data_IF_709943833965
#
_entry.id   IF_709943833965
#
_cell.length_a   1.000
_cell.length_b   1.000
_cell.length_c   1.000
_cell.angle_alpha   90.00
_cell.angle_beta   90.00
_cell.angle_gamma   90.00
#
_symmetry.space_group_name_H-M   'P 1'
#
loop_
_entity.id
_entity.type
_entity.pdbx_description
1 polymer ?
#
# COMPACT_ATOMS: atom_id res chain seq x y z
N UNK A 1 -1.85 -11.83 15.40
CA UNK A 1 -3.06 -11.35 14.39
C UNK A 1 -3.49 -12.33 14.56
N UNK A 2 -3.76 -13.78 15.67
CA UNK A 2 -5.23 -14.22 16.14
C UNK A 2 -5.85 -13.46 17.40
N UNK A 3 -5.55 -12.02 18.18
CA UNK A 3 -6.03 -11.48 18.99
C UNK A 3 -7.39 -10.28 18.77
N UNK A 4 -7.26 -9.91 17.52
CA UNK A 4 -7.71 -8.94 17.32
C UNK A 4 -9.35 -9.54 16.93
N UNK A 5 -10.25 -9.20 17.71
CA UNK A 5 -11.46 -9.74 17.58
C UNK A 5 -12.92 -8.44 16.44
N UNK A 6 -13.54 -9.48 16.00
CA UNK A 6 -14.44 -8.39 14.73
C UNK A 6 -15.33 -7.64 16.10
N UNK A 7 -16.08 -6.44 15.66
CA UNK A 7 -16.16 -5.62 16.60
C UNK A 7 -15.45 -4.88 17.58
N UNK A 8 -13.95 -4.70 18.02
CA UNK A 8 -13.46 -4.75 18.84
C UNK A 8 -12.87 -3.29 18.57
N UNK A 9 -12.81 -2.18 19.52
CA UNK A 9 -12.44 -0.72 19.44
C UNK A 9 -10.94 -1.01 19.58
N UNK A 10 -10.51 0.00 18.64
CA UNK A 10 -8.65 0.02 19.21
C UNK A 10 -8.37 1.62 18.36
N UNK A 11 -7.40 1.98 19.17
CA UNK A 11 -6.77 3.41 18.59
C UNK A 11 -6.23 3.03 17.49
N UNK A 12 -6.27 3.66 16.21
CA UNK A 12 -5.04 3.48 14.76
C UNK A 12 -4.34 4.94 14.86
N UNK A 13 -3.26 4.84 13.65
CA UNK A 13 -2.19 6.08 13.62
C UNK A 13 -2.51 6.15 12.46
N UNK A 14 -3.40 7.36 11.93
CA UNK A 14 -3.32 7.38 10.61
C UNK A 14 -2.52 8.38 9.97
N UNK A 15 -1.37 8.88 10.50
CA UNK A 15 -0.35 9.64 9.71
C UNK A 15 0.69 9.01 10.35
N UNK A 16 1.84 8.58 10.03
CA UNK A 16 3.22 8.13 9.76
C UNK A 16 4.05 9.35 10.37
N UNK A 17 4.04 10.27 10.43
CA UNK A 17 4.68 11.52 10.68
C UNK A 17 3.91 12.57 11.76
N UNK A 18 2.97 12.11 12.32
CA UNK A 18 1.99 12.32 13.22
C UNK A 18 1.70 10.91 14.13
N UNK A 19 2.34 10.92 15.15
CA UNK A 19 2.05 9.55 16.20
C UNK A 19 1.52 10.01 17.16
N UNK A 20 1.04 11.00 17.57
CA UNK A 20 0.02 11.12 18.44
C UNK A 20 -1.63 11.55 18.13
N UNK A 21 -1.40 11.81 16.66
CA UNK A 21 -2.30 11.90 16.33
C UNK A 21 -3.36 10.66 16.11
N UNK A 22 -4.23 9.87 16.81
CA UNK A 22 -5.01 8.88 17.07
C UNK A 22 -6.51 9.16 16.59
N UNK A 23 -6.74 8.44 15.65
CA UNK A 23 -8.91 7.73 15.70
C UNK A 23 -9.22 6.92 16.48
N UNK A 24 -10.45 6.65 17.12
CA UNK A 24 -11.02 5.39 17.89
C UNK A 24 -11.24 4.77 16.29
N UNK A 25 -11.63 3.36 16.04
CA UNK A 25 -12.36 2.53 14.88
C UNK A 25 -13.04 1.10 15.80
N UNK A 26 -13.92 0.93 15.01
CA UNK A 26 -14.37 -0.47 15.07
C UNK A 26 -13.49 -1.19 14.16
N UNK A 27 -13.17 -2.62 14.85
CA UNK A 27 -12.54 -3.58 13.62
C UNK A 27 -13.92 -4.15 13.05
N UNK A 28 -14.01 -4.25 12.07
CA UNK A 28 -14.54 -5.25 10.69
C UNK A 28 -13.63 -6.47 9.87
N UNK A 29 -13.55 -7.70 10.33
CA UNK A 29 -12.70 -8.48 9.40
C UNK A 29 -13.82 -9.01 8.43
N UNK A 30 -13.03 -8.93 6.73
CA UNK A 30 -13.96 -9.31 5.75
C UNK A 30 -12.39 -10.16 4.84
N UNK A 31 -13.12 -11.03 5.05
CA UNK A 31 -12.66 -12.09 3.48
C UNK A 31 -13.14 -11.59 2.06
N UNK A 32 -11.52 -10.79 1.67
CA UNK A 32 -11.73 -10.15 -0.01
C UNK A 32 -12.83 -10.76 -1.05
N UNK A 33 -12.80 -12.50 -1.03
CA UNK A 33 -13.49 -13.11 -1.65
C UNK A 33 -14.81 -13.38 -1.35
N UNK A 34 -15.82 -13.22 -0.37
CA UNK A 34 -16.54 -13.05 0.13
C UNK A 34 -17.69 -11.82 0.15
N UNK A 35 -17.00 -10.46 0.20
CA UNK A 35 -17.64 -9.28 -0.28
C UNK A 35 -17.04 -8.87 -1.34
N UNK A 36 -17.42 -8.99 -2.59
CA UNK A 36 -16.97 -8.02 -3.73
C UNK A 36 -17.74 -6.48 -3.90
N UNK A 37 -18.83 -6.56 -3.70
CA UNK A 37 -19.18 -5.34 -3.97
C UNK A 37 -19.39 -4.25 -2.73
N UNK A 38 -18.73 -5.05 -1.47
CA UNK A 38 -18.57 -3.84 -0.62
C UNK A 38 -16.81 -3.89 -0.62
N UNK A 39 -15.95 -4.49 -1.60
CA UNK A 39 -14.56 -3.68 -2.13
C UNK A 39 -14.85 -2.91 -3.32
N UNK A 40 -15.78 -3.03 -4.13
CA UNK A 40 -15.79 -2.17 -5.05
C UNK A 40 -16.24 -0.90 -4.79
N UNK A 41 -17.20 -0.82 -3.84
CA UNK A 41 -17.55 0.81 -3.35
C UNK A 41 -16.76 1.50 -2.57
N UNK A 42 -15.53 0.80 -1.91
CA UNK A 42 -14.44 1.28 -1.60
C UNK A 42 -13.19 1.73 -2.27
N UNK A 43 -13.76 1.48 -4.00
CA UNK A 43 -12.88 1.55 -5.24
C UNK A 43 -11.32 0.24 -5.14
N UNK A 44 -11.62 -0.78 -4.36
CA UNK A 44 -10.76 -1.82 -4.30
C UNK A 44 -11.05 -2.61 -4.96
N UNK A 45 -10.04 -3.60 -5.99
CA UNK A 45 -10.60 -4.59 -7.29
C UNK A 45 -9.47 -5.98 -6.51
N UNK A 46 -10.18 -7.06 -6.28
CA UNK A 46 -9.58 -7.96 -6.63
C UNK A 46 -8.75 -8.56 -7.52
N UNK A 47 -7.79 -9.17 -7.38
CA UNK A 47 -7.02 -9.40 -8.96
C UNK A 47 -6.56 -10.86 -8.58
N UNK A 48 -6.31 -11.51 -9.56
CA UNK A 48 -5.29 -12.86 -9.45
C UNK A 48 -3.98 -12.73 -10.11
N UNK A 49 -3.24 -13.45 -10.50
CA UNK A 49 -2.02 -13.16 -11.27
C UNK A 49 -1.53 -14.89 -11.93
N UNK A 50 -2.10 -15.25 -12.93
CA UNK A 50 -1.71 -17.07 -13.31
C UNK A 50 0.00 -16.71 -13.78
N UNK A 51 1.03 -16.68 -12.98
CA UNK A 51 2.15 -16.16 -12.83
C UNK A 51 2.90 -16.63 -11.30
N UNK A 52 3.84 -17.54 -11.78
CA UNK A 52 5.20 -18.43 -11.13
C UNK A 52 5.69 -16.98 -10.92
N UNK A 53 5.93 -16.78 -9.75
CA UNK A 53 6.75 -16.00 -9.23
C UNK A 53 7.83 -16.79 -8.85
N UNK A 54 9.01 -16.87 -9.04
CA UNK A 54 10.20 -17.59 -8.66
C UNK A 54 10.83 -16.96 -7.10
N UNK A 55 10.31 -18.36 -6.13
CA UNK A 55 11.24 -17.75 -4.72
C UNK A 55 12.37 -17.25 -4.64
N UNK A 56 13.46 -17.74 -5.39
CA UNK A 56 14.55 -17.26 -5.39
C UNK A 56 15.22 -16.00 -5.89
N UNK A 57 14.06 -15.42 -6.88
CA UNK A 57 13.76 -13.98 -7.51
C UNK A 57 13.28 -12.98 -6.40
N UNK A 58 12.48 -13.88 -5.37
CA UNK A 58 11.50 -12.81 -4.17
C UNK A 58 12.79 -12.63 -3.48
N UNK A 59 13.71 -13.38 -3.20
CA UNK A 59 13.73 -13.57 -1.78
C UNK A 59 15.77 -12.75 -2.16
N UNK A 60 15.93 -12.91 -3.32
CA UNK A 60 16.74 -11.79 -3.66
C UNK A 60 16.59 -10.42 -3.69
N UNK A 61 15.30 -10.12 -4.02
CA UNK A 61 14.60 -8.57 -4.20
C UNK A 61 14.51 -8.23 -2.72
N UNK A 62 13.72 -8.94 -1.85
CA UNK A 62 13.48 -8.88 -0.53
C UNK A 62 15.21 -8.52 0.35
N UNK A 63 16.32 -9.95 -0.10
CA UNK A 63 17.69 -9.20 0.64
C UNK A 63 18.31 -7.74 -0.33
N UNK A 64 17.94 -7.66 -1.43
CA UNK A 64 18.54 -6.47 -1.41
C UNK A 64 17.90 -5.21 -0.43
N UNK A 65 16.42 -4.90 -0.27
CA UNK A 65 15.82 -4.44 0.25
C UNK A 65 16.18 -4.06 1.76
N UNK A 66 16.81 -5.41 1.85
CA UNK A 66 17.44 -5.73 3.57
C UNK A 66 18.80 -5.16 3.65
N UNK A 67 19.60 -5.13 2.81
CA UNK A 67 20.76 -4.43 2.53
C UNK A 67 20.90 -2.90 2.58
N UNK A 68 19.89 -2.17 1.91
CA UNK A 68 20.04 -0.97 2.20
C UNK A 68 19.94 -0.01 3.82
N UNK A 69 20.45 0.97 3.93
CA UNK A 69 20.54 1.46 4.81
C UNK A 69 18.67 1.70 5.58
N UNK A 70 18.91 1.08 6.89
CA UNK A 70 17.50 1.68 7.77
C UNK A 70 16.67 2.60 7.33
N UNK A 71 17.06 4.04 6.96
CA UNK A 71 16.27 4.78 6.17
C UNK A 71 15.47 4.59 4.84
N UNK A 72 15.97 3.73 4.20
CA UNK A 72 15.34 3.16 3.04
C UNK A 72 14.77 1.90 3.27
N UNK A 73 13.41 2.06 2.86
CA UNK A 73 12.29 0.62 2.64
C UNK A 73 11.81 0.70 1.25
N UNK A 74 12.42 1.08 -0.03
CA UNK A 74 12.08 0.92 -1.17
C UNK A 74 12.97 0.49 -2.42
N UNK A 75 13.10 -0.45 -3.20
CA UNK A 75 13.89 -0.60 -4.13
C UNK A 75 12.70 -0.47 -5.57
N UNK A 76 13.75 0.76 -6.39
CA UNK A 76 12.54 1.72 -7.48
C UNK A 76 13.46 0.34 -8.60
N UNK A 77 12.71 0.68 -9.39
CA UNK A 77 12.35 0.09 -11.37
C UNK A 77 13.91 0.63 -11.81
N UNK A 78 14.33 0.20 -12.92
CA UNK A 78 15.61 0.44 -13.31
C UNK A 78 15.66 2.21 -13.93
N UNK A 79 14.49 2.03 -14.51
CA UNK A 79 13.79 3.16 -15.67
C UNK A 79 13.55 4.45 -14.89
N UNK A 80 13.44 4.07 -13.41
CA UNK A 80 13.78 5.60 -12.86
C UNK A 80 13.78 7.11 -13.30
N UNK A 81 13.25 7.90 -13.43
CA UNK A 81 13.44 8.86 -13.71
C UNK A 81 13.79 10.15 -13.61
N UNK A 82 14.39 9.97 -12.07
CA UNK A 82 14.71 11.02 -11.53
C UNK A 82 16.35 10.35 -10.95
N UNK A 83 16.99 10.99 -11.94
CA UNK A 83 18.48 10.68 -11.41
C UNK A 83 19.03 11.82 -10.57
N UNK A 84 19.35 11.09 -9.54
CA UNK A 84 20.48 12.30 -8.70
C UNK A 84 18.94 12.27 -7.38
N UNK A 85 17.77 11.70 -7.09
CA UNK A 85 16.86 11.82 -5.66
C UNK A 85 17.58 11.12 -4.76
N UNK A 86 18.42 10.19 -4.45
CA UNK A 86 19.24 9.86 -3.72
C UNK A 86 18.22 8.37 -3.69
N UNK A 87 17.33 8.10 -4.34
CA UNK A 87 16.31 6.57 -4.25
C UNK A 87 16.91 5.77 -4.57
N UNK A 88 17.49 4.42 -4.12
CA UNK A 88 18.04 2.84 -4.29
C UNK A 88 17.25 2.83 -5.55
N UNK A 89 17.74 1.85 -6.48
CA UNK A 89 17.53 1.57 -7.69
C UNK A 89 17.69 0.46 -8.41
N UNK A 90 17.04 -0.85 -8.62
CA UNK A 90 17.09 -2.10 -9.21
C UNK A 90 18.29 -2.24 -10.14
N UNK A 91 19.85 -2.48 -9.60
CA UNK A 91 20.45 -2.70 -10.30
C UNK A 91 20.77 -3.92 -10.98
N UNK A 92 20.45 -5.07 -10.56
CA UNK A 92 20.34 -6.36 -10.80
C UNK A 92 19.22 -6.71 -11.94
N UNK A 93 18.11 -5.77 -12.20
CA UNK A 93 17.34 -6.17 -13.33
C UNK A 93 16.03 -7.37 -12.69
N UNK A 94 16.38 -8.14 -11.33
CA UNK A 94 15.82 -8.84 -11.10
C UNK A 94 14.12 -7.91 -10.63
N UNK A 95 14.17 -6.97 -9.62
CA UNK A 95 13.41 -6.32 -9.08
C UNK A 95 12.00 -5.64 -10.18
N UNK A 96 13.03 -4.94 -11.42
CA UNK A 96 12.49 -4.34 -12.54
C UNK A 96 11.28 -5.27 -13.32
N UNK A 97 12.31 -6.66 -13.53
CA UNK A 97 11.77 -7.55 -14.58
C UNK A 97 10.40 -8.12 -13.66
N UNK A 98 10.51 -8.27 -12.58
CA UNK A 98 9.29 -8.77 -11.47
C UNK A 98 8.01 -7.71 -11.63
N UNK A 99 8.51 -6.35 -11.62
CA UNK A 99 7.63 -5.34 -11.38
C UNK A 99 6.66 -5.25 -12.88
N UNK A 100 7.58 -5.44 -13.81
CA UNK A 100 7.21 -5.69 -15.51
C UNK A 100 6.02 -6.56 -15.58
N UNK A 101 6.24 -7.85 -15.25
CA UNK A 101 5.69 -9.23 -15.23
C UNK A 101 4.22 -8.67 -14.48
N UNK A 102 3.91 -8.25 -13.37
CA UNK A 102 2.95 -8.07 -12.59
C UNK A 102 2.02 -6.67 -13.12
N UNK A 103 2.65 -5.84 -13.41
CA UNK A 103 1.93 -4.37 -14.42
C UNK A 103 1.14 -4.78 -15.46
N UNK A 104 2.18 -5.84 -16.77
CA UNK A 104 2.01 -6.26 -17.72
C UNK A 104 0.39 -7.22 -17.62
N UNK A 105 0.45 -8.42 -16.34
CA UNK A 105 -0.44 -8.94 -15.82
C UNK A 105 -1.67 -8.26 -15.57
N UNK A 106 -2.09 -7.05 -15.02
CA UNK A 106 -2.66 -6.44 -14.65
C UNK A 106 -3.42 -5.30 -15.37
N UNK A 107 -2.81 -5.51 -16.63
CA UNK A 107 -3.09 -4.55 -17.69
C UNK A 107 -2.57 -3.41 -17.10
N UNK A 108 -2.24 -2.90 -16.65
CA UNK A 108 -1.38 -1.65 -16.30
C UNK A 108 -0.58 -0.84 -17.42
N UNK A 109 -0.76 0.04 -17.45
CA UNK A 109 -0.17 1.13 -18.43
C UNK A 109 1.52 1.18 -18.19
N UNK A 110 2.16 1.31 -19.36
CA UNK A 110 3.72 1.18 -19.61
C UNK A 110 3.78 2.50 -19.72
N UNK A 111 4.52 3.63 -18.60
CA UNK A 111 4.75 4.49 -18.30
C UNK A 111 6.41 5.32 -18.35
N UNK A 112 6.42 6.12 -18.87
CA UNK A 112 7.95 6.51 -18.89
C UNK A 112 8.00 8.10 -18.64
N UNK A 113 8.70 8.56 -17.51
CA UNK A 113 9.55 7.85 -16.29
C UNK A 113 8.88 6.98 -16.04
N UNK A 114 9.13 5.60 -15.24
CA UNK A 114 8.40 4.31 -14.59
C UNK A 114 9.13 5.28 -12.95
N UNK A 115 7.75 4.93 -12.36
CA UNK A 115 8.31 5.39 -10.70
C UNK A 115 7.85 3.82 -9.92
N UNK A 116 7.44 2.77 -10.63
CA UNK A 116 7.10 1.52 -9.77
C UNK A 116 8.31 1.09 -8.79
N UNK A 117 7.83 0.41 -7.63
CA UNK A 117 8.68 0.34 -6.48
C UNK A 117 8.21 -0.86 -5.29
N UNK A 118 8.97 -1.66 -5.74
CA UNK A 118 9.01 -2.64 -4.11
C UNK A 118 9.54 -2.14 -3.22
N UNK A 119 8.14 -2.47 -2.02
CA UNK A 119 8.42 -1.73 -0.15
C UNK A 119 8.52 -2.97 0.60
N UNK A 120 9.53 -2.71 1.27
CA UNK A 120 9.70 -3.20 2.48
C UNK A 120 10.24 -2.11 3.72
N UNK A 121 9.46 -2.51 5.09
CA UNK A 121 9.38 -2.03 5.86
C UNK A 121 10.28 -3.15 6.68
N UNK A 122 11.74 -2.44 7.28
CA UNK A 122 12.08 -3.11 7.98
C UNK A 122 11.90 -3.35 9.74
N UNK A 123 12.02 -2.05 10.53
CA UNK A 123 11.55 -2.16 11.51
C UNK A 123 10.13 -2.69 11.82
N UNK A 124 9.25 -3.14 11.68
CA UNK A 124 8.10 -3.23 12.11
C UNK A 124 7.77 -4.87 11.56
N UNK A 125 8.79 -5.76 11.06
CA UNK A 125 9.07 -6.32 9.97
C UNK A 125 9.31 -7.73 10.62
N UNK A 126 8.28 -8.37 11.69
CA UNK A 126 8.97 -9.68 11.90
C UNK A 126 8.43 -10.82 11.71
N UNK A 127 7.66 -10.55 9.86
CA UNK A 127 6.38 -11.87 9.21
C UNK A 127 6.43 -11.80 7.61
N UNK A 128 7.29 -10.45 7.48
CA UNK A 128 7.18 -10.02 5.64
C UNK A 128 6.23 -9.64 5.22
N UNK A 129 5.27 -9.42 5.74
CA UNK A 129 3.65 -9.39 5.31
C UNK A 129 3.54 -7.73 4.80
N UNK A 130 4.79 -7.10 4.83
CA UNK A 130 4.53 -5.32 4.43
C UNK A 130 4.90 -5.34 3.31
N UNK A 131 5.50 -6.74 2.44
CA UNK A 131 6.54 -6.40 0.95
C UNK A 131 4.90 -6.32 0.41
N UNK A 132 5.00 -5.07 -0.67
CA UNK A 132 3.93 -4.85 -1.66
C UNK A 132 4.54 -3.99 -2.83
N UNK A 133 3.56 -3.92 -3.82
CA UNK A 133 4.26 -2.76 -5.24
C UNK A 133 2.97 -1.83 -5.31
N UNK A 134 4.36 -0.58 -5.79
CA UNK A 134 3.35 0.64 -5.94
C UNK A 134 3.62 0.68 -7.57
N UNK A 135 2.35 1.04 -8.16
CA UNK A 135 2.35 1.32 -9.59
C UNK A 135 1.94 2.86 -9.86
N UNK A 136 2.78 3.43 -11.10
CA UNK A 136 2.08 4.92 -10.86
C UNK A 136 1.65 5.19 -12.57
N UNK A 137 0.41 5.49 -12.57
CA UNK A 137 0.13 5.91 -14.15
C UNK A 137 -0.10 7.16 -14.05
N UNK A 138 0.78 8.62 -13.85
CA UNK A 138 1.27 9.79 -14.35
C UNK A 138 2.34 10.07 -13.04
N UNK A 139 3.05 11.42 -13.37
CA UNK A 139 4.06 11.75 -12.40
C UNK A 139 3.57 12.23 -10.95
N UNK A 140 2.60 11.69 -10.43
CA UNK A 140 1.86 12.00 -8.77
C UNK A 140 2.92 12.36 -7.83
N UNK A 141 3.91 12.40 -7.89
CA UNK A 141 5.16 12.52 -7.09
C UNK A 141 5.04 14.20 -7.24
N UNK A 142 4.75 14.81 -8.46
CA UNK A 142 4.82 16.58 -7.96
C UNK A 142 3.70 16.86 -8.01
N UNK A 143 2.56 16.36 -8.09
CA UNK A 143 1.07 17.01 -7.43
C UNK A 143 0.67 15.81 -7.29
N UNK A 144 -0.85 15.53 -6.95
CA UNK A 144 -2.06 14.51 -6.72
C UNK A 144 -2.95 14.93 -7.94
N UNK A 145 -2.89 15.78 -8.66
CA UNK A 145 -3.88 16.15 -9.73
C UNK A 145 -3.40 16.03 -10.84
N UNK A 146 -1.93 15.77 -10.93
CA UNK A 146 -1.35 15.08 -12.13
C UNK A 146 -1.50 13.88 -12.47
N UNK A 147 -2.00 12.83 -11.37
CA UNK A 147 -1.75 11.70 -11.84
C UNK A 147 -2.28 10.68 -10.39
N UNK A 148 -2.35 9.31 -11.07
CA UNK A 148 -3.13 8.23 -10.16
C UNK A 148 -1.92 7.33 -9.69
N UNK A 149 -1.83 6.74 -8.64
CA UNK A 149 -0.98 5.92 -8.20
C UNK A 149 -2.15 4.78 -7.51
N UNK A 150 -1.31 3.06 -8.29
CA UNK A 150 -2.47 2.17 -8.21
C UNK A 150 -1.29 1.19 -7.35
N UNK A 151 -2.08 1.31 -6.17
CA UNK A 151 -1.52 0.11 -5.27
C UNK A 151 -1.48 -1.18 -5.65
N UNK A 152 -0.72 -2.42 -5.64
CA UNK A 152 -0.96 -3.58 -5.56
C UNK A 152 -0.79 -4.63 -4.24
N UNK A 153 -1.42 -4.81 -3.30
CA UNK A 153 -0.73 -5.64 -2.43
C UNK A 153 -1.30 -7.02 -2.78
N UNK A 154 0.18 -7.73 -2.65
CA UNK A 154 0.26 -9.00 -3.59
C UNK A 154 0.56 -9.80 -2.44
N UNK A 155 -0.09 -11.53 -2.29
CA UNK A 155 -0.12 -12.60 -1.51
C UNK A 155 1.42 -13.25 -2.15
N UNK A 156 2.81 -12.82 -1.84
CA UNK A 156 4.05 -13.57 -2.18
C UNK A 156 3.89 -14.40 -1.36
N UNK A 157 4.06 -14.56 -0.07
CA UNK A 157 4.47 -15.67 0.40
C UNK A 157 3.08 -16.46 1.12
N UNK A 158 3.51 -17.91 2.12
CA UNK A 158 2.37 -18.87 2.21
C UNK A 158 1.82 -18.18 3.32
N UNK A 159 1.43 -17.27 3.55
CA UNK A 159 0.68 -16.70 4.95
C UNK A 159 -0.31 -15.63 4.16
N UNK A 160 -1.29 -15.52 4.77
CA UNK A 160 -2.74 -14.61 4.89
C UNK A 160 -2.31 -13.10 4.56
N UNK A 161 -1.88 -12.42 3.81
CA UNK A 161 -2.07 -11.29 3.91
C UNK A 161 -3.37 -10.40 4.05
N UNK A 162 -3.08 -9.22 5.25
CA UNK A 162 -4.66 -8.49 5.35
C UNK A 162 -3.77 -7.05 4.96
N UNK A 163 -5.22 -6.55 4.86
CA UNK A 163 -4.87 -4.77 4.20
C UNK A 163 -6.27 -3.98 5.19
N UNK A 164 -5.78 -3.17 6.10
CA UNK A 164 -6.61 -2.03 6.89
C UNK A 164 -7.09 -1.31 6.29
N UNK A 165 -8.28 -0.71 6.29
CA UNK A 165 -8.85 0.49 5.21
C UNK A 165 -9.75 1.23 5.97
N UNK A 166 -10.05 2.42 6.05
CA UNK A 166 -11.12 3.18 6.45
C UNK A 166 -12.29 2.89 5.71
N UNK A 167 -13.36 2.58 6.17
CA UNK A 167 -14.80 2.59 5.57
C UNK A 167 -15.42 3.65 5.35
N UNK A 168 -14.55 4.56 4.49
CA UNK A 168 -14.98 6.18 4.07
C UNK A 168 -15.46 6.40 3.05
N UNK A 169 -16.48 6.48 2.57
CA UNK A 169 -17.22 6.85 0.81
C UNK A 169 -15.88 7.64 0.14
N UNK A 170 -15.88 7.17 -0.75
CA UNK A 170 -14.91 7.27 -1.44
C UNK A 170 -14.92 9.00 -2.80
N UNK A 171 -16.23 9.11 -2.29
CA UNK A 171 -16.43 10.94 -2.69
C UNK A 171 -15.96 11.88 -1.34
N UNK A 172 -16.24 11.38 -0.33
CA UNK A 172 -15.83 12.24 0.74
C UNK A 172 -14.06 12.16 0.42
N UNK A 173 -13.48 11.06 0.51
CA UNK A 173 -11.89 11.04 0.32
C UNK A 173 -11.76 12.01 -0.77
N UNK A 174 -12.20 12.33 -1.88
CA UNK A 174 -11.93 13.06 -3.08
C UNK A 174 -11.98 14.50 -2.64
N UNK A 175 -13.46 14.79 -1.92
CA UNK A 175 -13.70 15.80 -1.52
C UNK A 175 -12.58 16.69 -0.37
N UNK A 176 -12.13 15.98 0.31
CA UNK A 176 -11.32 16.59 1.40
C UNK A 176 -9.96 16.48 1.25
N UNK A 177 -9.15 15.54 0.77
CA UNK A 177 -8.11 15.59 0.19
C UNK A 177 -7.72 16.30 -0.78
N UNK A 178 -7.47 17.86 -0.65
CA UNK A 178 -6.80 18.74 -1.88
C UNK A 178 -5.73 18.35 -2.57
N UNK A 179 -5.68 19.29 -3.74
CA UNK A 179 -4.15 19.55 -4.25
C UNK A 179 -3.58 20.86 -4.38
N UNK A 180 -2.01 21.66 -3.87
CA UNK A 180 -1.76 20.10 -2.86
C UNK A 180 -2.51 19.68 -1.73
N UNK A 181 -1.33 19.11 -1.31
CA UNK A 181 -1.99 18.21 0.12
C UNK A 181 -1.78 18.68 1.11
N UNK A 182 -2.93 18.89 2.09
CA UNK A 182 -2.65 19.63 3.31
C UNK A 182 -3.12 18.38 4.42
N UNK A 183 -1.94 18.51 5.46
CA UNK A 183 -2.15 17.14 6.55
C UNK A 183 -3.62 17.71 7.30
N UNK A 184 -3.68 19.14 7.54
CA UNK A 184 -4.97 19.60 8.20
C UNK A 184 -6.54 19.45 7.50
N UNK A 185 -6.68 19.01 5.96
CA UNK A 185 -7.56 18.73 5.33
C UNK A 185 -8.26 16.98 5.87
N UNK A 186 -6.74 16.35 5.88
CA UNK A 186 -6.79 15.27 6.32
C UNK A 186 -7.51 14.94 7.98
N UNK A 187 -6.95 15.55 8.73
CA UNK A 187 -7.47 16.14 10.25
C UNK A 187 -8.83 16.29 10.20
N UNK A 188 -8.89 17.56 9.89
CA UNK A 188 -10.69 17.63 9.58
C UNK A 188 -11.33 16.85 9.14
N UNK A 189 -10.91 15.99 7.87
CA UNK A 189 -11.95 14.96 7.46
C UNK A 189 -11.79 13.41 8.69
N UNK A 190 -10.93 13.42 9.11
CA UNK A 190 -10.93 12.37 9.79
C UNK A 190 -11.13 12.52 11.79
N UNK A 191 -11.45 13.94 11.62
CA UNK A 191 -12.27 14.30 13.09
C UNK A 191 -13.96 14.45 12.78
N UNK A 192 -13.88 14.63 11.55
CA UNK A 192 -15.96 14.99 11.66
C UNK A 192 -16.59 13.83 11.05
N UNK A 193 -15.73 12.60 10.91
CA UNK A 193 -16.90 11.71 11.13
C UNK A 193 -16.51 11.06 12.42
N UNK A 194 -18.13 10.31 13.20
CA UNK A 194 -18.02 10.04 14.60
C UNK A 194 -17.94 8.51 15.17
N UNK A 195 -17.89 8.16 13.90
CA UNK A 195 -17.41 6.64 14.06
C UNK A 195 -17.09 5.94 12.93
N UNK A 196 -15.28 5.45 12.85
CA UNK A 196 -14.95 4.78 11.58
C UNK A 196 -15.33 3.48 12.06
N UNK A 197 -15.49 2.23 10.57
CA UNK A 197 -15.20 1.25 10.72
C UNK A 197 -13.70 1.12 10.13
N UNK A 198 -12.80 0.55 10.63
CA UNK A 198 -11.92 0.08 10.08
C UNK A 198 -12.21 -1.38 9.64
N UNK A 199 -11.95 -1.47 7.85
CA UNK A 199 -12.07 -2.89 7.53
C UNK A 199 -10.63 -3.39 7.44
N UNK A 200 -10.28 -4.77 8.22
CA UNK A 200 -9.64 -5.62 8.26
C UNK A 200 -9.61 -6.93 6.82
N UNK A 201 -9.47 -6.14 5.85
CA UNK A 201 -9.39 -7.48 4.40
C UNK A 201 -8.39 -8.43 4.13
N UNK A 202 -8.92 -9.30 4.15
CA UNK A 202 -7.67 -11.01 3.70
C UNK A 202 -8.05 -11.11 2.66
N UNK A 203 -6.72 -11.14 1.70
CA UNK A 203 -6.59 -11.43 0.98
C UNK A 203 -5.79 -13.09 1.06
N UNK A 204 -6.95 -14.02 1.19
CA UNK A 204 -6.70 -15.23 1.13
C UNK A 204 -6.57 -16.01 -0.41
N UNK A 205 -6.47 -17.31 -0.21
CA UNK A 205 -6.79 -18.61 0.52
C UNK A 205 -6.09 -19.37 1.49
N UNK A 206 -6.45 -19.55 2.17
CA UNK A 206 -5.87 -20.87 2.74
C UNK A 206 -6.76 -21.85 2.48
N UNK A 207 -6.09 -22.61 1.34
CA UNK A 207 -6.14 -23.63 0.36
C UNK A 207 -6.13 -23.61 -1.43
N UNK A 208 -5.80 -22.06 -1.76
CA UNK A 208 -5.35 -22.49 -3.37
C UNK A 208 -4.32 -22.89 -3.31
N UNK A 209 -4.41 -24.66 -4.12
CA UNK A 209 -3.38 -25.16 -5.04
C UNK A 209 -2.59 -24.10 -6.14
N UNK A 210 -1.30 -23.89 -5.23
CA UNK A 210 0.16 -23.73 -6.22
C UNK A 210 -0.13 -23.25 -7.76
N UNK A 211 -0.01 -22.17 -7.71
CA UNK A 211 0.24 -21.40 -9.11
C UNK A 211 -0.30 -20.03 -9.50
N UNK A 212 -1.50 -19.49 -8.58
CA UNK A 212 -1.69 -17.94 -8.32
C UNK A 212 -1.61 -16.97 -7.48
N UNK A 213 -1.29 -15.81 -7.81
CA UNK A 213 -0.99 -15.02 -7.18
C UNK A 213 -2.02 -14.13 -6.95
N UNK A 214 -2.43 -13.71 -5.88
CA UNK A 214 -3.73 -13.18 -5.38
C UNK A 214 -3.55 -12.01 -4.27
N UNK A 215 -4.22 -10.63 -4.98
CA UNK A 215 -4.08 -9.28 -4.26
C UNK A 215 -5.26 -8.48 -4.34
N UNK A 216 -5.19 -7.20 -3.44
CA UNK A 216 -5.73 -6.27 -3.84
C UNK A 216 -5.48 -5.31 -4.67
N UNK A 217 -5.52 -4.50 -5.68
CA UNK A 217 -5.15 -3.04 -6.13
C UNK A 217 -6.57 -1.94 -5.60
N UNK A 218 -6.11 -0.77 -5.53
CA UNK A 218 -7.06 0.43 -5.26
C UNK A 218 -5.89 1.65 -5.76
N UNK A 219 -6.42 3.06 -6.28
CA UNK A 219 -6.00 4.35 -6.17
C UNK A 219 -5.94 4.44 -4.46
N UNK A 220 -4.67 4.77 -4.14
CA UNK A 220 -3.89 5.09 -3.39
C UNK A 220 -4.07 6.68 -2.38
N UNK A 221 -4.88 7.21 -3.71
CA UNK A 221 -4.80 8.68 -3.31
C UNK A 221 -6.43 9.09 -3.15
N UNK A 222 -6.82 8.18 -3.56
CA UNK A 222 -8.67 8.16 -3.11
C UNK A 222 -9.18 7.02 -1.94
N UNK A 223 -8.29 6.60 -1.44
CA UNK A 223 -8.78 5.33 -0.43
C UNK A 223 -7.87 5.20 0.49
N UNK A 224 -8.10 5.53 1.98
CA UNK A 224 -7.30 5.81 2.83
C UNK A 224 -7.40 4.25 3.30
N UNK A 225 -5.99 4.32 3.23
CA UNK A 225 -5.61 3.05 4.07
C UNK A 225 -4.74 2.83 5.32
N UNK A 226 -4.77 1.70 6.13
CA UNK A 226 -4.31 1.56 7.20
C UNK A 226 -3.43 0.91 7.08
N UNK A 227 -2.16 0.52 7.54
CA UNK A 227 -1.37 -0.84 7.54
C UNK A 227 -1.37 -1.16 9.62
N UNK A 228 -0.51 -2.44 9.65
CA UNK A 228 -0.30 -3.33 11.15
C UNK A 228 0.71 -2.08 11.82
N UNK A 229 0.70 -1.98 13.03
CA UNK A 229 1.66 -2.09 13.92
C UNK A 229 1.55 -2.97 15.03
N UNK A 230 2.20 -2.11 15.89
CA UNK A 230 2.96 -3.15 16.92
C UNK A 230 1.48 -3.69 17.89
N UNK A 231 2.07 -4.70 18.61
CA UNK A 231 0.81 -5.58 19.63
C UNK A 231 -0.31 -4.53 20.08
N UNK A 232 -1.39 -4.24 20.07
CA UNK A 232 -2.89 -2.97 20.61
C UNK A 232 -2.76 -1.96 19.61
N UNK A 233 -1.91 -1.85 18.38
CA UNK A 233 -1.57 0.04 18.06
C UNK A 233 -1.82 -1.22 16.31
N UNK A 234 -2.77 -0.38 15.42
CA UNK A 234 -2.74 -0.49 13.79
C UNK A 234 -2.26 0.81 13.40
N UNK A 235 -0.93 0.88 12.92
CA UNK A 235 -0.28 1.55 12.11
C UNK A 235 -0.42 2.16 10.99
N UNK A 236 -1.47 3.17 10.58
CA UNK A 236 -1.72 3.44 9.47
C UNK A 236 -1.41 4.35 8.80
N UNK A 237 -0.81 3.79 7.57
CA UNK A 237 0.12 4.41 6.83
C UNK A 237 -0.80 4.58 5.30
N UNK A 238 -0.84 5.58 5.20
CA UNK A 238 -1.34 6.53 4.01
C UNK A 238 -0.27 6.04 3.53
N UNK A 239 0.04 6.20 1.73
CA UNK A 239 1.24 6.03 1.01
C UNK A 239 1.59 7.44 1.35
N UNK A 240 3.19 7.18 1.61
CA UNK A 240 4.17 8.83 1.91
C UNK A 240 3.70 10.01 1.42
N UNK A 241 2.92 10.63 1.87
CA UNK A 241 2.81 12.17 1.74
C UNK A 241 4.19 12.67 2.26
N UNK A 242 5.41 13.31 1.34
CA UNK A 242 6.04 13.89 2.31
C UNK A 242 5.97 15.11 1.71
N UNK A 243 5.57 15.78 2.75
CA UNK A 243 5.37 17.63 2.55
C UNK A 243 6.83 18.21 1.88
N UNK A 244 6.49 17.79 0.60
CA UNK A 244 8.13 18.76 0.02
C UNK A 244 7.37 19.93 -1.17
N UNK A 245 8.13 21.11 -0.43
CA UNK A 245 8.15 22.40 -1.61
C UNK A 245 8.99 21.74 -2.81
N UNK A 246 8.02 21.26 -3.83
CA UNK A 246 8.53 21.51 -4.75
C UNK A 246 9.48 21.95 -5.41
N UNK A 247 9.85 22.83 -4.73
CA UNK A 247 11.13 24.22 -5.41
C UNK A 247 12.03 23.92 -4.24
N UNK A 248 12.02 22.84 -3.54
CA UNK A 248 13.21 23.34 -2.32
C UNK A 248 14.15 21.70 -2.07
N UNK A 249 14.58 21.77 -4.08
CA UNK A 249 16.33 21.50 -3.87
C UNK A 249 17.43 22.52 -4.09
#
# INVERSE_FOLDING_TARGET
MDELSDGEMVYIKPLHDDPDFKILVRIQRITAQNEPERLKKLGISRFSINYHIDRTVLKEIINQILQLPDEFEELWHRDYGEIGSGNIIDSSGEASGLLDNISKSMEWGNESPRFDKFILRKRDNYRLSEFHTDHYCSQPERTRSKGVMKRAILNLGDTSRWVAVLDIPSSIVKDSIKDPYLKENYKNMLTSIKKYDTLLIETVPSGYKRMEINGLFFDSFTTVHCGFGRKGEIGAVLSHWIQGDPFSL
#
